data_IF_410546590501
#
_entry.id   IF_410546590501
#
_cell.length_a   1.000
_cell.length_b   1.000
_cell.length_c   1.000
_cell.angle_alpha   90.00
_cell.angle_beta   90.00
_cell.angle_gamma   90.00
#
_symmetry.space_group_name_H-M   'P 1'
#
loop_
_entity.id
_entity.type
_entity.pdbx_description
1 polymer ?
#
# COMPACT_ATOMS: atom_id res chain seq x y z
N UNK A 1 -2.73 15.18 -6.30
CA UNK A 1 -2.22 14.39 -5.52
C UNK A 1 -1.17 13.31 -5.80
N UNK A 2 0.02 13.18 -5.18
CA UNK A 2 1.05 12.92 -5.35
C UNK A 2 0.61 11.72 -5.15
N UNK A 3 0.37 10.48 -6.22
CA UNK A 3 0.33 8.97 -5.91
C UNK A 3 1.46 8.55 -5.60
N UNK A 4 1.46 7.69 -4.36
CA UNK A 4 2.59 6.61 -3.65
C UNK A 4 3.44 6.15 -4.42
N UNK A 5 4.72 5.84 -4.12
CA UNK A 5 5.09 4.15 -5.13
C UNK A 5 4.52 3.35 -4.44
N UNK A 6 4.02 3.09 -3.16
CA UNK A 6 3.86 2.01 -2.12
C UNK A 6 2.18 1.72 -2.73
N UNK A 7 1.16 2.80 -3.10
CA UNK A 7 -0.12 2.59 -3.79
C UNK A 7 0.20 1.99 -5.49
N UNK A 8 0.90 2.47 -6.20
CA UNK A 8 1.22 2.35 -7.65
C UNK A 8 1.91 0.37 -7.38
N UNK A 9 2.75 0.04 -6.14
CA UNK A 9 3.03 -1.46 -6.72
C UNK A 9 1.71 -2.28 -6.09
N UNK A 10 0.97 -1.58 -5.06
CA UNK A 10 -0.03 -2.45 -4.75
C UNK A 10 -1.20 -2.53 -5.58
N UNK A 11 -1.29 -1.83 -6.41
CA UNK A 11 -2.36 -2.13 -7.51
C UNK A 11 -1.98 -2.79 -8.58
N UNK A 12 -0.57 -2.64 -8.78
CA UNK A 12 -0.37 -3.93 -9.44
C UNK A 12 -0.44 -5.48 -8.83
N UNK A 13 -0.41 -5.50 -7.76
CA UNK A 13 -0.22 -6.68 -6.85
C UNK A 13 -2.03 -7.49 -6.93
N UNK A 14 -2.93 -6.31 -6.79
CA UNK A 14 -4.04 -6.57 -6.99
C UNK A 14 -4.52 -6.85 -8.45
N UNK A 15 -3.79 -6.44 -9.05
CA UNK A 15 -3.65 -6.66 -10.64
C UNK A 15 -5.46 -5.42 -11.03
N UNK A 16 -5.20 -4.27 -10.28
CA UNK A 16 -6.39 -3.45 -10.36
C UNK A 16 -5.39 -2.04 -11.23
N UNK A 17 -6.43 -1.31 -12.02
CA UNK A 17 -6.38 0.17 -12.30
C UNK A 17 -5.81 0.76 -11.00
N UNK A 18 -4.73 1.93 -10.89
CA UNK A 18 -5.00 2.72 -9.40
C UNK A 18 -5.74 3.82 -9.28
N UNK A 19 -7.00 4.20 -10.06
CA UNK A 19 -8.01 4.51 -9.31
C UNK A 19 -8.66 3.54 -8.90
N UNK A 20 -9.23 2.50 -9.15
CA UNK A 20 -9.91 1.72 -8.52
C UNK A 20 -9.48 0.83 -7.75
N UNK A 21 -8.12 0.50 -7.34
CA UNK A 21 -7.27 0.59 -6.22
C UNK A 21 -7.61 1.48 -4.39
N UNK A 22 -7.24 2.62 -5.35
CA UNK A 22 -7.46 3.65 -4.46
C UNK A 22 -8.91 4.02 -3.96
N UNK A 23 -10.07 3.68 -4.97
CA UNK A 23 -11.62 3.76 -4.47
C UNK A 23 -12.17 2.45 -3.38
N UNK A 24 -11.50 1.69 -3.87
CA UNK A 24 -11.66 -0.04 -2.83
C UNK A 24 -11.17 0.65 -0.98
N UNK A 25 -9.67 0.85 -1.09
CA UNK A 25 -9.28 1.12 -0.08
C UNK A 25 -9.83 2.04 0.61
N UNK A 26 -10.16 3.49 -0.26
CA UNK A 26 -11.17 4.52 0.77
C UNK A 26 -12.31 4.13 0.66
N UNK A 27 -13.05 3.03 0.27
CA UNK A 27 -14.58 3.10 0.57
C UNK A 27 -15.39 1.97 0.96
N UNK A 28 -14.69 0.70 0.74
CA UNK A 28 -14.52 -0.44 0.51
C UNK A 28 -13.56 -1.53 1.96
N UNK A 29 -12.70 -1.05 2.12
CA UNK A 29 -11.33 -1.32 2.76
C UNK A 29 -11.63 -1.09 4.61
N UNK A 30 -11.97 -1.82 5.59
CA UNK A 30 -11.86 -1.32 6.45
C UNK A 30 -10.51 -1.10 6.83
N UNK A 31 -10.37 -0.08 8.21
CA UNK A 31 -9.05 0.65 8.36
C UNK A 31 -8.39 -0.07 8.86
N UNK A 32 -8.56 -1.09 9.62
CA UNK A 32 -7.66 -1.91 10.60
C UNK A 32 -7.16 -3.12 9.20
N UNK A 33 -7.87 -3.46 8.14
CA UNK A 33 -7.15 -4.19 7.36
C UNK A 33 -6.30 -3.40 6.69
N UNK A 34 -6.82 -2.14 6.25
CA UNK A 34 -5.85 -1.15 5.43
C UNK A 34 -4.41 -0.91 6.45
N UNK A 35 -4.72 -0.47 7.69
CA UNK A 35 -3.50 -0.48 8.69
C UNK A 35 -2.54 -1.88 8.34
N UNK A 36 -3.00 -2.71 8.68
CA UNK A 36 -2.43 -4.33 8.70
C UNK A 36 -1.60 -4.46 6.92
N UNK A 37 -2.63 -3.90 6.44
CA UNK A 37 -1.53 -4.03 4.76
C UNK A 37 -0.41 -3.40 4.34
N UNK A 38 -0.49 -1.96 5.07
CA UNK A 38 0.76 -0.71 5.18
C UNK A 38 1.81 -1.93 6.13
N UNK A 39 1.69 -1.97 7.50
CA UNK A 39 2.75 -2.65 8.40
C UNK A 39 3.32 -3.85 7.25
N UNK A 40 2.76 -4.70 6.82
CA UNK A 40 2.81 -5.65 6.40
C UNK A 40 4.11 -5.44 4.71
N UNK A 41 3.57 -4.62 3.91
CA UNK A 41 4.06 -3.90 3.09
C UNK A 41 5.55 -3.16 3.63
N UNK A 42 5.88 -2.16 4.43
CA UNK A 42 6.33 -1.78 5.38
C UNK A 42 7.75 -2.71 6.15
N UNK A 43 6.82 -3.75 6.09
CA UNK A 43 7.85 -5.01 7.07
C UNK A 43 8.93 -5.60 6.39
N UNK A 44 7.90 -6.35 5.24
CA UNK A 44 8.67 -6.91 3.73
C UNK A 44 9.62 -6.01 2.90
N UNK A 45 9.13 -4.76 2.75
CA UNK A 45 10.27 -3.77 2.38
C UNK A 45 11.42 -3.46 2.63
N UNK A 46 11.22 -3.25 4.43
CA UNK A 46 12.12 -3.08 5.09
C UNK A 46 13.46 -4.30 4.92
N UNK A 47 12.73 -5.20 5.55
CA UNK A 47 13.72 -6.37 5.50
C UNK A 47 14.41 -6.77 3.93
N UNK A 48 13.54 -6.29 2.87
CA UNK A 48 14.18 -6.59 1.27
C UNK A 48 15.18 -5.82 1.26
N UNK A 49 15.09 -4.42 2.06
CA UNK A 49 16.00 -3.39 1.35
C UNK A 49 17.13 -2.93 2.19
N UNK A 50 16.87 -3.22 3.58
CA UNK A 50 17.26 -2.42 4.76
C UNK A 50 17.41 -0.94 4.78
N UNK A 51 16.88 -0.53 4.05
CA UNK A 51 16.30 1.38 3.99
C UNK A 51 15.07 1.32 5.02
N UNK A 52 15.47 2.39 6.56
CA UNK A 52 14.34 3.05 7.51
C UNK A 52 13.56 3.67 6.47
N UNK A 53 12.22 3.50 6.13
CA UNK A 53 11.57 4.66 6.36
C UNK A 53 11.98 5.21 7.97
N UNK A 54 11.95 6.52 8.03
CA UNK A 54 11.94 6.96 9.11
C UNK A 54 10.45 7.62 9.26
N UNK A 55 9.73 7.40 10.00
CA UNK A 55 8.31 8.52 9.59
C UNK A 55 8.67 9.53 11.05
#
# INVERSE_FOLDING_TARGET
>A
MKVSKYDKELAKIYALPLEAYTWIMQNRMKPDRAKASVKRYVKNAMQRNGYLFKY
#
